data_IF_223710616536
#
_entry.id   IF_223710616536
#
_cell.length_a   1.000
_cell.length_b   1.000
_cell.length_c   1.000
_cell.angle_alpha   90.00
_cell.angle_beta   90.00
_cell.angle_gamma   90.00
#
_symmetry.space_group_name_H-M   'P 1'
#
loop_
_entity.id
_entity.type
_entity.pdbx_description
1 polymer ?
#
# COMPACT_ATOMS: atom_id res chain seq x y z
N UNK A 1 -11.39 0.05 19.20
CA UNK A 1 -10.68 0.71 17.88
C UNK A 1 -11.79 0.56 16.64
N UNK A 2 -12.23 1.81 16.21
CA UNK A 2 -13.16 1.51 15.43
C UNK A 2 -12.35 1.68 13.75
N UNK A 3 -12.51 0.61 12.96
CA UNK A 3 -12.03 0.60 11.52
C UNK A 3 -13.25 1.16 10.73
N UNK A 4 -13.32 1.66 9.86
CA UNK A 4 -14.21 2.03 8.95
C UNK A 4 -13.35 2.09 7.54
N UNK A 5 -14.22 1.67 6.75
CA UNK A 5 -13.92 1.20 5.34
C UNK A 5 -14.86 2.34 4.52
N UNK A 6 -13.74 3.84 4.09
CA UNK A 6 -15.19 4.62 3.94
C UNK A 6 -14.87 5.01 2.63
N UNK A 7 -16.12 5.72 2.53
CA UNK A 7 -16.17 5.85 0.51
C UNK A 7 -15.67 7.07 0.24
N UNK A 8 -15.02 7.74 -0.17
CA UNK A 8 -14.38 9.18 -1.01
C UNK A 8 -14.73 8.91 -2.18
N UNK A 9 -15.68 10.14 -2.71
CA UNK A 9 -15.81 11.05 -3.89
C UNK A 9 -17.40 10.46 -4.40
N UNK A 10 -17.50 11.16 -5.55
CA UNK A 10 -19.16 10.56 -5.48
C UNK A 10 -19.32 9.62 -6.29
N UNK A 11 -19.38 8.66 -6.86
CA UNK A 11 -19.23 7.58 -7.16
C UNK A 11 -17.99 6.48 -6.62
N UNK A 12 -18.49 5.38 -5.59
CA UNK A 12 -18.04 4.34 -5.16
C UNK A 12 -17.81 3.31 -6.06
N UNK A 13 -16.86 2.84 -5.63
CA UNK A 13 -16.28 1.64 -5.28
C UNK A 13 -16.61 0.79 -4.31
N UNK A 14 -17.14 -0.52 -4.50
CA UNK A 14 -17.48 -1.21 -3.21
C UNK A 14 -16.33 -2.40 -2.98
N UNK A 15 -15.81 -2.80 -1.70
CA UNK A 15 -15.74 -3.74 -2.00
C UNK A 15 -16.43 -4.79 -1.56
N UNK A 16 -16.69 -5.70 -2.64
CA UNK A 16 -18.36 -6.37 -2.27
C UNK A 16 -18.12 -7.45 -1.20
N UNK A 17 -16.84 -8.25 -1.13
CA UNK A 17 -16.59 -9.42 -0.44
C UNK A 17 -15.24 -9.47 0.63
N UNK A 18 -15.75 -9.07 1.79
CA UNK A 18 -14.87 -9.08 2.55
C UNK A 18 -15.46 -9.98 3.98
N UNK A 19 -14.50 -10.72 5.05
CA UNK A 19 -14.97 -11.16 5.84
C UNK A 19 -13.97 -10.64 6.88
N UNK A 20 -14.52 -10.72 8.19
CA UNK A 20 -13.54 -10.21 9.42
C UNK A 20 -13.56 -11.04 10.17
N UNK A 21 -12.76 -11.44 11.15
CA UNK A 21 -12.23 -11.93 12.43
C UNK A 21 -11.87 -11.49 13.63
N UNK A 22 -12.08 -11.76 14.56
CA UNK A 22 -11.66 -10.90 16.03
C UNK A 22 -11.02 -12.11 17.20
N UNK A 23 -11.15 -13.05 16.17
CA UNK A 23 -10.67 -14.62 17.18
C UNK A 23 -9.08 -15.24 16.46
N UNK A 24 -8.61 -14.38 15.89
CA UNK A 24 -7.35 -14.60 15.30
C UNK A 24 -8.08 -15.94 14.26
N UNK A 25 -8.69 -16.04 13.34
CA UNK A 25 -9.23 -16.77 12.16
C UNK A 25 -9.81 -17.64 12.42
N UNK A 26 -10.54 -18.34 13.86
CA UNK A 26 -10.67 -19.62 14.39
C UNK A 26 -12.62 -19.14 13.47
N UNK A 27 -13.18 -18.03 13.96
CA UNK A 27 -14.73 -17.47 13.49
C UNK A 27 -14.42 -16.67 12.25
N UNK A 28 -15.27 -16.46 11.35
CA UNK A 28 -15.15 -15.24 10.60
C UNK A 28 -17.00 -14.81 9.87
N UNK A 29 -17.06 -13.89 10.28
CA UNK A 29 -18.11 -13.10 9.91
C UNK A 29 -17.92 -11.81 8.66
N UNK A 30 -19.00 -11.90 7.82
CA UNK A 30 -19.36 -11.00 6.80
C UNK A 30 -18.85 -9.25 7.08
N UNK A 31 -18.69 -8.75 6.78
CA UNK A 31 -18.07 -7.53 6.77
C UNK A 31 -18.84 -6.62 5.55
N UNK A 32 -19.52 -5.70 5.80
CA UNK A 32 -20.72 -5.25 5.26
C UNK A 32 -20.20 -3.87 4.95
N UNK A 33 -19.33 -3.16 3.75
CA UNK A 33 -18.35 -2.09 4.00
C UNK A 33 -19.72 -0.51 3.76
N UNK A 34 -20.94 -0.73 4.07
CA UNK A 34 -22.05 0.22 4.00
C UNK A 34 -22.13 0.80 5.50
N UNK A 35 -21.52 -0.40 6.84
CA UNK A 35 -21.51 0.35 8.22
C UNK A 35 -20.23 0.19 8.73
N UNK A 36 -20.71 0.76 10.17
CA UNK A 36 -19.71 1.20 10.45
C UNK A 36 -19.63 0.20 11.62
N UNK A 37 -18.26 -0.02 11.72
CA UNK A 37 -18.04 -1.29 12.45
C UNK A 37 -17.28 -0.99 13.67
N UNK A 38 -17.78 -1.16 14.95
CA UNK A 38 -16.88 -1.13 16.61
C UNK A 38 -16.63 -2.65 16.92
N UNK A 39 -15.52 -2.47 16.96
CA UNK A 39 -14.97 -3.61 17.70
C UNK A 39 -14.64 -4.16 18.85
N UNK A 40 -15.10 -2.90 19.30
CA UNK A 40 -14.68 -2.55 20.95
C UNK A 40 -13.31 -3.03 21.40
N UNK A 41 -13.14 -3.44 22.50
CA UNK A 41 -11.71 -3.73 23.11
C UNK A 41 -10.30 -5.13 22.28
N UNK A 42 -11.06 -5.19 20.92
CA UNK A 42 -10.52 -6.07 20.11
C UNK A 42 -8.76 -5.68 20.31
N UNK A 43 -8.12 -6.09 20.20
CA UNK A 43 -6.67 -5.92 20.03
C UNK A 43 -6.21 -6.09 18.69
N UNK A 44 -7.24 -7.29 17.79
CA UNK A 44 -6.53 -7.55 16.16
C UNK A 44 -7.70 -7.69 15.87
N UNK A 45 -7.83 -7.00 14.78
CA UNK A 45 -8.87 -7.61 12.95
C UNK A 45 -8.21 -8.00 12.14
N UNK A 46 -8.76 -9.61 11.59
CA UNK A 46 -7.93 -10.13 10.59
C UNK A 46 -9.23 -9.91 9.37
N UNK A 47 -8.74 -9.43 8.20
CA UNK A 47 -9.54 -9.21 7.20
C UNK A 47 -9.14 -10.17 5.93
N UNK A 48 -9.98 -10.81 5.03
CA UNK A 48 -9.68 -11.62 3.91
C UNK A 48 -11.07 -10.59 2.52
N UNK A 49 -11.09 -11.50 1.78
CA UNK A 49 -11.99 -11.35 0.63
C UNK A 49 -11.90 -12.25 -0.35
N UNK A 50 -13.03 -11.62 -1.10
CA UNK A 50 -12.68 -12.36 -3.11
C UNK A 50 -13.22 -11.34 -3.80
N UNK A 51 -12.17 -10.43 -4.10
CA UNK A 51 -12.68 -9.14 -4.41
C UNK A 51 -11.86 -8.78 -6.00
N UNK A 52 -11.89 -9.71 -7.19
CA UNK A 52 -11.02 -9.84 -7.96
C UNK A 52 -10.80 -8.23 -8.99
N UNK A 53 -11.61 -7.61 -8.82
CA UNK A 53 -11.27 -6.71 -9.66
C UNK A 53 -10.61 -5.18 -9.07
N UNK A 54 -10.10 -6.10 -7.48
CA UNK A 54 -8.86 -5.03 -6.93
C UNK A 54 -10.30 -4.16 -5.98
N UNK A 55 -9.52 -3.24 -5.66
CA UNK A 55 -9.94 -2.30 -3.94
C UNK A 55 -10.22 -1.06 -5.00
N UNK A 56 -10.07 -0.68 -6.01
CA UNK A 56 -10.66 0.36 -7.05
C UNK A 56 -11.02 -0.19 -8.26
N UNK A 57 -11.00 1.44 -8.96
CA UNK A 57 -11.94 1.39 -10.50
C UNK A 57 -10.89 2.49 -11.13
N UNK A 58 -10.82 3.32 -10.75
CA UNK A 58 -9.43 4.21 -10.90
C UNK A 58 -8.74 5.18 -9.73
N UNK A 59 -8.39 5.34 -10.78
CA UNK A 59 -6.92 6.79 -9.55
C UNK A 59 -7.50 7.86 -8.60
N UNK A 60 -8.55 8.31 -9.64
CA UNK A 60 -9.18 9.80 -9.14
C UNK A 60 -10.04 9.58 -8.85
N UNK A 61 -11.10 8.67 -8.57
CA UNK A 61 -12.36 9.06 -8.05
C UNK A 61 -13.28 7.95 -7.64
N UNK A 62 -12.90 6.02 -7.97
CA UNK A 62 -13.90 5.62 -7.52
C UNK A 62 -12.67 4.17 -6.81
N UNK A 63 -12.84 4.77 -5.64
CA UNK A 63 -11.99 3.40 -4.61
C UNK A 63 -12.76 3.36 -3.49
N UNK A 64 -11.62 1.89 -2.82
CA UNK A 64 -12.29 1.73 -1.31
C UNK A 64 -10.57 2.27 -0.94
N UNK A 65 -10.94 3.28 0.36
CA UNK A 65 -10.21 3.20 1.75
C UNK A 65 -9.84 2.66 3.19
N UNK A 66 -8.98 1.78 3.57
CA UNK A 66 -9.36 2.46 5.09
C UNK A 66 -9.16 3.52 6.02
N UNK A 67 -10.36 3.89 7.23
CA UNK A 67 -10.09 4.65 8.06
C UNK A 67 -9.76 3.89 9.19
N UNK A 68 -8.70 5.06 10.11
CA UNK A 68 -9.01 4.00 11.73
C UNK A 68 -9.68 5.45 12.17
N UNK A 69 -10.76 5.07 12.93
CA UNK A 69 -11.63 6.40 13.29
C UNK A 69 -11.26 6.77 14.82
N UNK A 70 -9.86 6.68 15.47
CA UNK A 70 -9.19 7.23 16.41
C UNK A 70 -7.89 7.97 16.41
N UNK A 71 -7.56 9.13 16.15
CA UNK A 71 -6.38 9.31 15.49
C UNK A 71 -5.21 9.36 16.83
N UNK A 72 -5.60 8.88 18.04
CA UNK A 72 -4.93 8.56 19.22
C UNK A 72 -4.23 7.06 18.87
N UNK A 73 -5.10 6.21 18.47
CA UNK A 73 -4.72 4.93 18.33
C UNK A 73 -3.90 4.32 16.92
N UNK A 74 -2.42 4.31 17.65
CA UNK A 74 -1.59 3.96 16.81
C UNK A 74 -2.23 2.09 16.19
N UNK A 75 -1.92 1.78 14.92
CA UNK A 75 -2.46 0.58 14.00
C UNK A 75 -0.91 0.07 13.18
N UNK A 76 -0.46 -1.04 13.58
CA UNK A 76 -0.14 -1.70 12.43
C UNK A 76 -0.95 -2.93 12.14
N UNK A 77 -0.31 -3.05 10.68
CA UNK A 77 -1.06 -4.22 9.56
C UNK A 77 0.03 -5.09 9.31
N UNK A 78 -0.60 -6.64 8.74
CA UNK A 78 0.29 -7.69 9.22
C UNK A 78 -0.17 -8.76 8.12
N UNK A 79 0.82 -9.42 7.34
CA UNK A 79 0.05 -10.31 6.02
C UNK A 79 -0.19 -9.74 4.70
N UNK A 80 -0.04 -10.64 3.81
CA UNK A 80 -0.33 -10.00 2.75
C UNK A 80 -1.61 -9.66 2.03
N UNK A 81 -1.35 -8.30 1.83
CA UNK A 81 -2.41 -7.61 1.09
C UNK A 81 -3.20 -8.46 0.05
N UNK A 82 -3.09 -9.52 -0.94
CA UNK A 82 -3.82 -9.90 -1.75
C UNK A 82 -4.85 -11.00 -1.39
N UNK A 83 -4.80 -11.14 -0.05
CA UNK A 83 -5.92 -12.01 1.02
C UNK A 83 -7.13 -11.24 0.72
N UNK A 84 -7.31 -9.60 0.61
CA UNK A 84 -8.47 -8.89 0.17
C UNK A 84 -9.70 -9.25 -1.19
N UNK A 85 -8.19 -9.99 -2.17
CA UNK A 85 -8.68 -9.79 -3.42
C UNK A 85 -9.07 -11.38 -4.06
N UNK A 86 -8.60 -11.90 -3.22
CA UNK A 86 -8.15 -13.66 -3.57
C UNK A 86 -8.21 -14.67 -2.31
N UNK A 87 -8.69 -14.49 -1.38
CA UNK A 87 -8.86 -15.14 -0.27
C UNK A 87 -8.37 -16.55 0.06
N UNK A 88 -8.58 -17.66 -0.78
CA UNK A 88 -8.12 -18.91 -0.82
C UNK A 88 -7.45 -19.33 -2.04
N UNK A 89 -6.66 -18.19 -2.77
CA UNK A 89 -5.01 -18.28 -3.79
C UNK A 89 -4.97 -16.45 -3.47
N UNK A 90 -4.79 -16.27 -2.80
CA UNK A 90 -4.10 -15.10 -2.60
C UNK A 90 -2.39 -15.20 -3.04
N UNK A 91 -1.43 -16.25 -2.83
CA UNK A 91 -0.42 -16.35 -3.27
C UNK A 91 -0.24 -16.27 -4.87
N UNK A 92 -1.34 -16.44 -5.63
CA UNK A 92 -1.35 -16.83 -6.99
C UNK A 92 -1.46 -15.68 -7.74
N UNK A 93 -2.52 -14.52 -6.56
CA UNK A 93 -2.67 -13.39 -7.40
C UNK A 93 -1.93 -12.43 -8.02
N UNK A 94 -1.93 -11.95 -9.05
CA UNK A 94 -1.12 -11.13 -9.67
C UNK A 94 -1.94 -9.88 -9.47
N UNK A 95 -1.43 -8.66 -9.72
CA UNK A 95 -1.57 -7.10 -9.47
C UNK A 95 -2.74 -7.28 -11.13
N UNK A 96 -3.50 -6.26 -11.08
CA UNK A 96 -4.38 -5.68 -11.91
C UNK A 96 -4.17 -4.09 -12.12
N UNK A 97 -4.88 -3.28 -13.27
CA UNK A 97 -4.75 -1.97 -13.08
C UNK A 97 -5.63 -1.60 -12.06
N UNK A 98 -4.98 -0.19 -11.26
CA UNK A 98 -5.54 0.49 -10.19
C UNK A 98 -5.92 -0.48 -8.96
N UNK A 99 -5.71 -1.38 -8.29
CA UNK A 99 -5.69 -2.94 -7.67
C UNK A 99 -5.76 -2.59 -6.70
N UNK A 100 -5.05 -1.78 -5.81
CA UNK A 100 -4.58 -1.24 -4.66
C UNK A 100 -4.59 0.21 -4.25
N UNK A 101 -5.16 1.19 -5.24
CA UNK A 101 -4.53 2.36 -5.28
C UNK A 101 -5.34 3.49 -4.29
N UNK A 102 -4.61 4.16 -3.90
CA UNK A 102 -5.10 5.10 -2.70
C UNK A 102 -6.03 4.09 -1.05
N UNK A 103 -5.13 2.40 -1.05
CA UNK A 103 -6.22 1.96 -0.03
C UNK A 103 -5.94 2.15 1.41
N UNK A 104 -5.08 2.54 1.54
CA UNK A 104 -4.08 3.62 2.97
C UNK A 104 -4.06 4.64 3.03
N UNK A 105 -4.61 5.75 2.16
CA UNK A 105 -4.21 7.22 1.90
C UNK A 105 -4.84 8.21 3.26
N UNK A 106 -3.92 8.81 3.59
CA UNK A 106 -4.20 9.45 4.83
C UNK A 106 -4.73 8.72 5.91
N UNK A 107 -3.95 7.17 6.25
CA UNK A 107 -4.04 6.70 7.23
C UNK A 107 -2.55 7.23 8.41
N UNK A 108 -2.97 8.60 9.12
CA UNK A 108 -1.56 8.89 9.77
C UNK A 108 -1.72 7.52 10.73
N UNK A 109 -2.36 7.14 11.10
CA UNK A 109 -2.30 6.06 12.99
C UNK A 109 -0.88 4.85 12.18
N UNK A 110 -0.98 4.49 10.55
CA UNK A 110 -0.39 3.17 10.14
C UNK A 110 0.85 3.10 10.44
N UNK A 111 1.60 2.21 11.67
CA UNK A 111 2.65 2.33 11.81
C UNK A 111 3.66 1.18 10.89
N UNK A 112 2.97 0.18 11.02
CA UNK A 112 3.60 -0.57 9.74
C UNK A 112 2.14 -1.44 8.85
N UNK A 113 3.39 -1.32 7.49
CA UNK A 113 2.49 -1.73 6.25
C UNK A 113 1.70 -2.95 6.05
N UNK A 114 1.06 -3.34 5.12
CA UNK A 114 0.95 -5.19 4.98
C UNK A 114 1.86 -5.20 4.18
N UNK A 115 2.24 -6.58 3.92
CA UNK A 115 3.36 -7.23 3.21
C UNK A 115 2.50 -6.97 1.44
N UNK A 116 3.36 -6.62 0.58
CA UNK A 116 3.26 -6.68 -1.00
C UNK A 116 4.16 -7.69 -1.82
N UNK A 117 3.48 -8.86 -1.82
CA UNK A 117 4.30 -10.23 -2.01
C UNK A 117 4.39 -9.94 -4.07
N UNK A 118 3.12 -9.14 -4.44
CA UNK A 118 3.16 -9.36 -6.04
C UNK A 118 4.63 -9.04 -6.54
N UNK A 119 4.76 -9.55 -7.93
CA UNK A 119 5.99 -9.81 -8.35
C UNK A 119 5.99 -9.45 -10.09
N UNK A 120 4.86 -8.77 -10.27
CA UNK A 120 4.06 -8.85 -11.58
C UNK A 120 3.61 -7.77 -11.11
N UNK A 121 3.44 -6.41 -11.47
CA UNK A 121 2.60 -4.96 -11.57
C UNK A 121 2.23 -4.97 -12.22
N UNK A 122 0.65 -4.35 -12.20
CA UNK A 122 0.06 -3.92 -13.53
C UNK A 122 -0.21 -2.09 -13.25
N UNK A 123 -0.49 -1.38 -14.09
CA UNK A 123 -0.62 0.39 -14.47
C UNK A 123 -1.47 0.60 -12.94
N UNK A 124 -0.76 1.62 -11.83
CA UNK A 124 -1.65 2.50 -11.72
C UNK A 124 -1.57 1.02 -9.64
N UNK A 125 -1.03 -0.25 -9.70
CA UNK A 125 -1.73 -1.01 -8.80
C UNK A 125 -1.49 -0.59 -7.15
N UNK A 126 -0.49 0.40 -7.29
CA UNK A 126 -0.50 0.92 -6.15
C UNK A 126 -0.09 2.15 -5.87
N UNK A 127 -0.54 2.80 -6.86
CA UNK A 127 -0.68 4.64 -6.49
C UNK A 127 -1.44 4.79 -4.96
N UNK A 128 -0.23 5.89 -4.83
CA UNK A 128 -0.72 6.68 -3.61
C UNK A 128 -1.41 5.91 -2.78
N UNK A 129 -1.09 4.52 -2.58
CA UNK A 129 -1.06 3.60 -1.27
C UNK A 129 -1.56 4.12 0.15
N UNK A 130 -0.14 4.28 0.43
CA UNK A 130 0.29 5.14 1.76
C UNK A 130 0.42 6.74 1.98
N UNK A 131 0.11 7.23 0.64
CA UNK A 131 0.11 8.91 0.59
C UNK A 131 -0.43 9.78 1.89
N UNK A 132 0.48 10.13 2.73
CA UNK A 132 -0.09 10.64 3.75
C UNK A 132 -0.24 9.69 5.05
N UNK A 133 0.78 8.85 5.13
CA UNK A 133 0.89 7.68 6.31
C UNK A 133 1.83 8.47 7.25
N UNK A 134 1.51 9.46 7.91
CA UNK A 134 2.38 10.27 8.82
C UNK A 134 3.43 9.20 9.57
N UNK A 135 2.64 8.11 10.32
CA UNK A 135 3.26 7.87 11.15
C UNK A 135 3.86 6.18 10.41
N UNK A 136 4.03 5.78 9.46
CA UNK A 136 4.81 4.77 8.86
C UNK A 136 6.39 5.26 8.83
N UNK A 137 6.47 4.39 9.87
CA UNK A 137 8.08 3.69 10.08
C UNK A 137 9.06 3.33 8.88
N UNK A 138 8.69 2.19 8.51
CA UNK A 138 9.12 1.15 7.25
C UNK A 138 8.28 0.99 6.05
N UNK A 139 8.82 0.79 4.92
CA UNK A 139 7.85 0.16 3.75
C UNK A 139 7.67 -0.88 3.79
N UNK A 140 7.13 -1.55 3.43
CA UNK A 140 6.97 -2.89 2.87
C UNK A 140 8.27 -3.35 1.68
N UNK A 141 8.42 -4.38 1.58
CA UNK A 141 9.08 -4.63 0.42
C UNK A 141 8.47 -4.87 -0.63
N UNK A 142 8.86 -3.94 -1.99
CA UNK A 142 8.52 -4.11 -2.96
C UNK A 142 9.55 -5.02 -3.84
N UNK A 143 9.05 -6.04 -3.85
CA UNK A 143 9.54 -7.32 -4.57
C UNK A 143 9.68 -7.40 -6.34
N UNK A 144 8.85 -6.54 -6.82
CA UNK A 144 8.62 -6.26 -8.49
C UNK A 144 9.57 -6.36 -9.06
N UNK A 145 10.78 -7.01 -10.11
CA UNK A 145 11.23 -6.86 -11.24
C UNK A 145 11.84 -5.61 -11.92
N UNK A 146 9.75 -5.46 -12.62
CA UNK A 146 9.96 -4.60 -13.67
C UNK A 146 8.95 -3.78 -12.91
N UNK A 147 9.50 -2.17 -13.66
CA UNK A 147 8.17 -1.14 -13.17
C UNK A 147 7.32 -1.12 -14.09
N UNK A 148 5.58 -0.76 -13.91
CA UNK A 148 4.19 -0.08 -15.40
C UNK A 148 4.57 1.06 -14.84
N UNK A 149 3.59 1.42 -15.53
CA UNK A 149 2.65 2.96 -15.80
C UNK A 149 2.48 3.36 -14.58
N UNK A 150 2.80 4.29 -13.71
CA UNK A 150 2.30 4.74 -12.63
C UNK A 150 2.02 3.71 -11.42
N UNK A 151 2.89 2.63 -11.16
CA UNK A 151 2.56 1.64 -10.27
C UNK A 151 3.26 2.20 -8.81
N UNK A 152 3.63 2.45 -8.79
CA UNK A 152 4.03 3.28 -7.51
C UNK A 152 3.88 4.86 -7.38
N UNK A 153 3.33 5.28 -8.27
CA UNK A 153 3.03 6.73 -8.30
C UNK A 153 2.88 7.35 -7.02
N UNK A 154 3.17 8.26 -6.17
CA UNK A 154 2.93 8.86 -5.22
C UNK A 154 2.80 8.25 -3.82
N UNK A 155 3.34 6.68 -3.99
CA UNK A 155 3.32 5.61 -3.26
C UNK A 155 3.48 6.32 -1.57
N UNK A 156 4.59 6.82 -1.33
CA UNK A 156 4.84 7.28 -0.36
C UNK A 156 5.12 8.62 0.25
N UNK A 157 4.18 9.18 -0.45
CA UNK A 157 4.23 11.12 -0.32
C UNK A 157 3.78 11.36 1.31
N UNK A 158 4.51 12.28 1.65
CA UNK A 158 4.15 12.60 3.20
C UNK A 158 3.96 11.77 4.08
N UNK A 159 5.04 10.47 3.92
CA UNK A 159 4.99 9.33 5.35
C UNK A 159 6.29 10.01 5.52
N UNK A 160 6.37 11.10 6.88
CA UNK A 160 6.85 11.98 7.11
C UNK A 160 7.98 11.00 8.24
N UNK A 161 7.39 10.33 8.91
CA UNK A 161 8.12 9.01 9.59
C UNK A 161 9.10 7.98 8.97
N UNK A 162 8.48 7.83 7.87
CA UNK A 162 9.58 6.57 6.91
C UNK A 162 11.00 6.74 6.89
N UNK A 163 11.54 5.90 7.28
CA UNK A 163 13.14 5.91 7.23
C UNK A 163 13.99 4.80 6.20
N UNK A 164 13.11 4.30 5.34
CA UNK A 164 13.62 3.30 4.78
C UNK A 164 12.75 2.43 3.75
N UNK A 165 13.13 1.94 2.33
CA UNK A 165 12.27 1.47 0.92
C UNK A 165 13.32 0.72 0.51
N UNK A 166 13.15 -0.64 1.13
CA UNK A 166 13.73 -1.46 0.03
C UNK A 166 12.73 -1.62 -1.37
N UNK A 167 13.49 -1.40 -3.15
CA UNK A 167 12.99 -2.00 -4.38
C UNK A 167 13.96 -2.60 -4.85
N UNK A 168 13.19 -4.03 -5.23
CA UNK A 168 14.12 -4.91 -5.84
C UNK A 168 13.89 -4.92 -7.48
N UNK A 169 13.19 -3.58 -8.41
CA UNK A 169 13.21 -3.26 -9.44
C UNK A 169 14.58 -3.40 -10.23
N UNK A 170 14.36 -4.05 -11.81
CA UNK A 170 15.59 -3.96 -12.45
C UNK A 170 15.60 -3.49 -13.59
N UNK A 171 14.21 -3.13 -14.14
CA UNK A 171 13.92 -2.55 -15.59
C UNK A 171 12.53 -1.80 -15.44
N UNK A 172 12.10 -1.42 -16.04
CA UNK A 172 10.73 -0.31 -16.32
C UNK A 172 11.02 1.00 -15.83
N UNK A 173 11.95 1.66 -15.67
CA UNK A 173 12.46 2.63 -15.08
C UNK A 173 11.94 4.15 -16.16
N UNK A 174 11.75 3.80 -17.37
CA UNK A 174 10.88 3.98 -18.21
C UNK A 174 9.43 4.71 -18.68
N UNK A 175 8.91 3.32 -17.86
CA UNK A 175 7.07 3.18 -17.88
C UNK A 175 7.08 4.93 -17.36
N UNK A 176 5.58 5.30 -18.06
CA UNK A 176 5.39 6.50 -17.31
C UNK A 176 4.83 6.80 -15.70
N UNK A 177 5.32 7.72 -15.10
CA UNK A 177 5.23 7.94 -14.46
C UNK A 177 5.23 7.51 -12.74
N UNK A 178 5.82 5.73 -13.28
CA UNK A 178 6.34 4.61 -12.37
C UNK A 178 6.38 4.97 -10.81
N UNK A 179 7.34 6.29 -10.78
CA UNK A 179 8.33 6.75 -9.81
C UNK A 179 7.90 7.71 -9.35
N UNK A 180 6.72 8.76 -10.04
CA UNK A 180 6.93 10.27 -9.95
C UNK A 180 6.18 10.70 -8.62
N UNK A 181 7.07 11.48 -8.11
CA UNK A 181 6.82 12.02 -6.82
C UNK A 181 6.66 11.07 -5.64
N UNK A 182 6.88 9.46 -5.80
CA UNK A 182 6.61 8.35 -4.62
C UNK A 182 7.50 8.69 -3.29
N UNK A 183 8.52 9.49 -3.14
CA UNK A 183 9.03 9.49 -2.07
C UNK A 183 9.16 11.09 -1.86
N UNK A 184 8.52 11.83 -2.48
CA UNK A 184 8.03 13.19 -1.82
C UNK A 184 7.09 13.49 -0.38
N UNK A 185 8.24 14.46 0.03
CA UNK A 185 8.08 15.14 1.74
C UNK A 185 7.97 13.22 2.74
N UNK A 186 8.43 12.73 2.29
CA UNK A 186 8.75 11.35 3.00
C UNK A 186 9.67 11.36 3.63
N UNK A 187 9.63 10.42 5.09
CA UNK A 187 11.25 10.88 5.58
C UNK A 187 11.85 12.17 6.50
N UNK A 188 13.28 11.38 6.72
CA UNK A 188 14.28 12.82 7.54
C UNK A 188 15.10 12.57 6.70
N UNK A 189 16.01 13.63 7.16
CA UNK A 189 17.66 13.52 6.69
C UNK A 189 18.09 11.89 7.13
N UNK A 190 18.94 11.60 6.27
CA UNK A 190 19.44 10.00 6.30
C UNK A 190 18.64 9.24 6.23
N UNK A 191 17.25 8.75 5.53
CA UNK A 191 16.11 8.03 5.03
C UNK A 191 16.71 7.13 4.09
N UNK A 192 16.71 6.11 4.04
CA UNK A 192 17.25 5.27 2.79
C UNK A 192 16.71 4.14 1.91
N UNK A 193 16.97 4.36 0.63
CA UNK A 193 16.47 3.51 -0.14
C UNK A 193 17.36 2.28 -0.39
N UNK A 194 17.16 0.76 -0.44
CA UNK A 194 17.98 -0.45 -0.86
C UNK A 194 17.34 -0.52 -2.22
N UNK A 195 18.22 -0.67 -2.81
CA UNK A 195 17.95 -0.94 -4.54
C UNK A 195 18.52 -2.74 -5.15
N UNK A 196 18.33 -2.95 -6.34
CA UNK A 196 18.89 -4.15 -6.47
C UNK A 196 19.86 -3.93 -6.68
N UNK A 197 21.03 -4.93 -6.36
CA UNK A 197 22.41 -4.93 -7.07
C UNK A 197 22.51 -4.85 -8.11
N UNK A 198 23.43 -4.07 -8.60
CA UNK A 198 24.08 -3.53 -10.09
C UNK A 198 23.00 -2.00 -10.61
N UNK A 199 22.18 -1.75 -9.67
CA UNK A 199 21.13 -0.60 -9.73
C UNK A 199 21.66 1.02 -9.49
N UNK A 200 23.02 0.78 -8.83
CA UNK A 200 23.60 2.23 -8.48
C UNK A 200 23.88 2.97 -9.72
N UNK A 201 24.14 2.38 -11.12
CA UNK A 201 23.93 3.19 -12.23
C UNK A 201 22.99 3.16 -12.89
N UNK A 202 21.45 2.99 -12.65
CA UNK A 202 20.75 3.22 -13.40
C UNK A 202 20.10 5.02 -12.85
N UNK A 203 20.60 5.89 -14.30
CA UNK A 203 20.45 7.19 -13.82
C UNK A 203 18.99 7.76 -13.36
N UNK A 204 17.61 7.00 -14.19
CA UNK A 204 16.26 7.62 -13.70
C UNK A 204 16.32 6.98 -12.40
N UNK A 205 16.52 5.64 -11.55
CA UNK A 205 15.74 5.23 -10.01
C UNK A 205 16.96 6.43 -9.72
N UNK A 206 18.19 6.40 -9.65
CA UNK A 206 18.60 7.44 -8.70
C UNK A 206 18.42 8.39 -8.27
N UNK A 207 18.51 9.20 -9.82
CA UNK A 207 17.71 10.48 -9.86
C UNK A 207 16.63 10.90 -8.51
N UNK A 208 15.34 9.99 -9.37
CA UNK A 208 14.05 9.58 -8.62
C UNK A 208 14.43 9.64 -7.25
N UNK A 209 15.33 9.08 -6.82
CA UNK A 209 15.66 8.90 -5.32
C UNK A 209 16.30 10.19 -4.64
N UNK A 210 17.06 10.70 -5.15
CA UNK A 210 17.94 11.77 -4.86
C UNK A 210 17.05 12.93 -4.95
N UNK A 211 16.50 13.40 -5.60
CA UNK A 211 15.34 14.46 -6.09
C UNK A 211 14.98 14.98 -4.63
N UNK A 212 14.70 13.91 -3.74
CA UNK A 212 13.78 13.85 -2.13
C UNK A 212 14.73 13.85 -1.16
N UNK A 213 16.38 14.14 -1.12
CA UNK A 213 17.11 14.19 0.13
C UNK A 213 17.05 12.68 0.32
N UNK A 214 16.88 11.45 -0.46
CA UNK A 214 16.63 10.13 -0.28
C UNK A 214 18.52 9.52 -0.36
N UNK A 215 19.19 8.78 0.64
CA UNK A 215 19.82 8.09 -0.06
C UNK A 215 19.84 6.75 -0.21
N UNK A 216 20.42 5.96 -1.45
CA UNK A 216 20.26 4.97 -1.84
C UNK A 216 22.16 4.18 -1.41
N UNK A 217 21.32 2.34 -1.54
CA UNK A 217 22.51 1.29 -1.28
C UNK A 217 21.79 0.50 -2.13
N UNK A 218 22.90 -0.71 -2.61
CA UNK A 218 22.52 -1.63 -3.18
C UNK A 218 22.65 -2.93 -2.26
N UNK A 219 21.63 -3.99 -1.93
CA UNK A 219 21.69 -4.90 -1.65
C UNK A 219 22.82 -6.10 -1.73
N UNK A 220 23.08 -6.09 -0.43
CA UNK A 220 24.26 -7.26 -0.28
C UNK A 220 23.64 -8.57 -0.99
#
# INVERSE_FOLDING_TARGET
MNYVLSRTGVRHYIINSMDYSTDYGKHWSHFSTDQLYAFGKTTRLMLRGNNPNGTAKSNAGVYSKFEFGEKQTKVACSGDIRTLVKKEDYKNAATQDVYFTRLFEGCTQLTSAPELQATELAAYCYAWMFHGCTSLTQAPLLPAKELKAHCYEYMFMGCEALTSVTMLATSGFDATECLYWWLAGAGTNGSTVTIASGMSSEPKLTSEISNYDWLYKEQQ
#
